data_IF_005791949801
#
_entry.id   IF_005791949801
#
_cell.length_a   1.000
_cell.length_b   1.000
_cell.length_c   1.000
_cell.angle_alpha   90.00
_cell.angle_beta   90.00
_cell.angle_gamma   90.00
#
_symmetry.space_group_name_H-M   'P 1'
#
loop_
_entity.id
_entity.type
_entity.pdbx_description
1 polymer ?
#
# COMPACT_ATOMS: atom_id res chain seq x y z
N UNK A 1 39.21 65.29 -8.74
CA UNK A 1 39.12 64.49 -7.96
C UNK A 1 37.49 63.61 -9.08
N UNK A 2 37.88 63.17 -9.97
CA UNK A 2 37.01 62.55 -10.51
C UNK A 2 37.26 60.96 -11.46
N UNK A 3 36.91 60.04 -10.59
CA UNK A 3 36.80 58.36 -10.80
C UNK A 3 35.81 58.00 -11.81
N UNK A 4 36.70 57.08 -12.94
CA UNK A 4 35.42 56.45 -13.62
C UNK A 4 34.49 55.34 -13.52
N UNK A 5 33.62 55.60 -13.31
CA UNK A 5 32.60 54.86 -13.08
C UNK A 5 31.95 53.85 -14.78
N UNK A 6 32.87 53.11 -15.56
CA UNK A 6 32.04 52.64 -16.75
C UNK A 6 32.63 51.27 -16.74
N UNK A 7 33.24 50.79 -16.09
CA UNK A 7 34.16 49.12 -16.61
C UNK A 7 33.19 48.15 -15.66
N UNK A 8 32.27 48.40 -14.72
CA UNK A 8 31.46 47.07 -14.51
C UNK A 8 30.10 47.03 -15.13
N UNK A 9 29.52 47.14 -15.88
CA UNK A 9 28.39 46.68 -16.54
C UNK A 9 28.34 45.93 -18.15
N UNK A 10 29.91 45.88 -18.40
CA UNK A 10 29.80 44.74 -19.32
C UNK A 10 29.91 43.30 -19.26
N UNK A 11 30.56 43.24 -17.79
CA UNK A 11 31.30 41.76 -17.51
C UNK A 11 29.42 40.99 -16.70
N UNK A 12 28.56 41.51 -16.47
CA UNK A 12 27.20 40.75 -15.93
C UNK A 12 26.22 41.12 -17.16
N UNK A 13 26.82 41.08 -18.52
CA UNK A 13 25.30 40.99 -19.63
C UNK A 13 25.91 40.19 -20.10
N UNK A 14 27.23 39.30 -20.39
CA UNK A 14 27.64 38.49 -20.84
C UNK A 14 27.21 36.89 -20.21
N UNK A 15 27.85 36.91 -18.65
CA UNK A 15 27.23 36.09 -18.02
C UNK A 15 26.05 35.60 -17.42
N UNK A 16 24.78 36.60 -17.48
CA UNK A 16 23.45 36.74 -17.90
C UNK A 16 23.22 36.00 -19.48
N UNK A 17 23.82 36.42 -20.39
CA UNK A 17 23.35 35.69 -21.85
C UNK A 17 23.77 34.16 -21.57
N UNK A 18 24.92 33.98 -21.24
CA UNK A 18 25.31 32.61 -21.12
C UNK A 18 24.33 31.56 -20.10
N UNK A 19 23.72 32.29 -19.26
CA UNK A 19 23.25 31.34 -18.63
C UNK A 19 21.58 31.13 -18.66
N UNK A 20 21.13 32.18 -19.56
CA UNK A 20 20.13 32.14 -20.75
C UNK A 20 20.21 31.21 -21.61
N UNK A 21 21.30 31.71 -22.09
CA UNK A 21 21.57 30.10 -23.56
C UNK A 21 21.53 29.16 -22.64
N UNK A 22 22.61 28.30 -21.57
CA UNK A 22 22.80 26.93 -21.19
C UNK A 22 21.32 26.71 -20.38
N UNK A 23 19.95 27.67 -20.11
CA UNK A 23 19.24 27.00 -19.43
C UNK A 23 18.44 27.02 -20.78
N UNK A 24 17.93 27.87 -21.83
CA UNK A 24 17.83 27.46 -22.56
C UNK A 24 17.44 26.38 -24.21
N UNK A 25 19.20 25.78 -23.84
CA UNK A 25 19.97 25.00 -24.48
C UNK A 25 19.54 23.83 -24.03
N UNK A 26 19.53 23.97 -22.38
CA UNK A 26 18.68 22.86 -21.30
C UNK A 26 17.74 22.62 -21.88
N UNK A 27 16.38 23.63 -21.66
CA UNK A 27 14.99 23.12 -22.27
C UNK A 27 14.87 22.88 -23.37
N UNK A 28 15.99 23.34 -24.49
CA UNK A 28 15.53 22.52 -25.88
C UNK A 28 15.94 21.00 -25.71
N UNK A 29 16.77 20.59 -25.31
CA UNK A 29 17.26 19.59 -25.07
C UNK A 29 16.50 18.59 -24.16
N UNK A 30 16.03 19.22 -23.02
CA UNK A 30 14.78 18.54 -22.44
C UNK A 30 13.42 18.23 -23.66
N UNK A 31 13.47 19.20 -23.66
CA UNK A 31 12.03 18.90 -25.06
C UNK A 31 12.22 18.10 -26.43
N UNK A 32 13.43 18.56 -26.44
CA UNK A 32 13.59 16.70 -27.51
C UNK A 32 13.72 15.50 -27.15
N UNK A 33 14.59 15.93 -25.70
CA UNK A 33 13.76 14.08 -25.29
C UNK A 33 13.14 14.04 -24.45
N UNK A 34 12.35 14.83 -24.24
CA UNK A 34 10.53 14.44 -24.01
C UNK A 34 9.83 13.33 -24.87
N UNK A 35 10.04 13.80 -26.24
CA UNK A 35 9.30 12.71 -27.39
C UNK A 35 10.20 11.29 -27.09
N UNK A 36 11.40 11.37 -27.08
CA UNK A 36 12.40 10.40 -27.05
C UNK A 36 12.57 9.86 -25.57
N UNK A 37 12.29 10.13 -24.60
CA UNK A 37 12.23 9.39 -23.43
C UNK A 37 10.64 9.05 -22.89
N UNK A 38 10.06 8.88 -24.40
CA UNK A 38 8.64 7.93 -23.98
C UNK A 38 9.42 6.17 -23.94
N UNK A 39 8.49 5.88 -22.53
CA UNK A 39 8.65 4.07 -22.02
C UNK A 39 9.66 3.53 -22.86
N UNK A 40 10.90 3.22 -22.17
CA UNK A 40 11.86 2.45 -22.27
C UNK A 40 10.96 0.86 -22.25
N UNK A 41 10.95 0.84 -23.63
CA UNK A 41 9.74 -0.69 -23.82
C UNK A 41 8.46 -1.29 -22.82
N UNK A 42 8.22 -0.70 -21.57
CA UNK A 42 7.39 -1.04 -20.54
C UNK A 42 5.79 -0.69 -21.38
N UNK A 43 4.95 -2.24 -21.45
CA UNK A 43 3.55 -2.41 -21.98
C UNK A 43 3.39 -2.77 -20.72
N UNK A 44 1.95 -3.27 -20.09
CA UNK A 44 1.21 -4.05 -19.28
C UNK A 44 1.18 -5.03 -19.81
N UNK A 45 0.93 -5.54 -21.03
CA UNK A 45 1.22 -6.69 -21.93
C UNK A 45 2.37 -7.63 -21.16
N UNK A 46 3.31 -6.74 -21.03
CA UNK A 46 4.81 -7.43 -21.36
C UNK A 46 4.93 -7.61 -19.78
N UNK A 47 4.60 -6.74 -19.14
CA UNK A 47 4.71 -7.15 -17.72
C UNK A 47 3.84 -7.88 -17.20
N UNK A 48 2.85 -8.18 -17.84
CA UNK A 48 1.91 -9.63 -17.10
C UNK A 48 2.58 -10.79 -17.63
N UNK A 49 2.76 -10.68 -18.96
CA UNK A 49 3.96 -11.88 -19.47
C UNK A 49 5.20 -11.88 -18.56
N UNK A 50 5.89 -11.41 -18.25
CA UNK A 50 7.22 -11.34 -17.04
C UNK A 50 6.61 -11.96 -15.86
N UNK A 51 5.66 -11.66 -15.61
CA UNK A 51 4.83 -12.17 -13.92
C UNK A 51 4.30 -13.55 -14.17
N UNK A 52 4.04 -13.91 -15.31
CA UNK A 52 3.75 -15.17 -15.27
C UNK A 52 4.14 -16.23 -16.15
N UNK A 53 5.78 -16.05 -16.21
CA UNK A 53 6.95 -16.90 -16.47
C UNK A 53 7.53 -16.98 -15.21
N UNK A 54 7.13 -16.37 -14.28
CA UNK A 54 7.76 -16.53 -12.70
C UNK A 54 7.35 -17.93 -12.48
N UNK A 55 8.14 -18.50 -11.63
CA UNK A 55 8.05 -19.77 -11.22
C UNK A 55 7.20 -20.00 -10.03
N UNK A 56 5.92 -20.55 -9.23
CA UNK A 56 5.23 -20.61 -8.25
C UNK A 56 5.99 -21.50 -7.27
N UNK A 57 7.54 -22.65 -7.00
CA UNK A 57 7.87 -22.95 -6.27
C UNK A 57 8.66 -21.90 -5.65
N UNK A 58 9.25 -20.99 -6.57
CA UNK A 58 10.15 -19.63 -5.69
C UNK A 58 9.44 -18.75 -4.89
N UNK A 59 8.31 -19.07 -4.84
CA UNK A 59 7.69 -18.35 -2.99
C UNK A 59 8.16 -19.04 -2.20
N UNK A 60 8.58 -20.21 -2.21
CA UNK A 60 8.91 -20.97 -0.89
C UNK A 60 10.31 -20.81 -0.93
N UNK A 61 11.27 -20.34 -1.46
CA UNK A 61 12.61 -20.23 -2.01
C UNK A 61 13.24 -19.22 -0.63
N UNK A 62 14.40 -19.01 -0.62
CA UNK A 62 15.09 -18.26 0.37
C UNK A 62 14.85 -16.92 0.04
N UNK A 63 14.10 -15.96 0.57
CA UNK A 63 14.61 -14.29 0.40
C UNK A 63 15.30 -13.58 0.60
N UNK A 64 16.56 -14.16 1.74
CA UNK A 64 17.46 -13.09 1.69
C UNK A 64 18.90 -13.56 1.45
N UNK A 65 19.49 -12.88 0.93
CA UNK A 65 21.05 -12.81 0.54
C UNK A 65 21.83 -11.62 1.38
N UNK A 66 22.84 -12.51 2.37
CA UNK A 66 23.84 -11.27 3.22
C UNK A 66 22.22 -10.91 4.22
N UNK A 67 22.74 -9.29 4.00
CA UNK A 67 21.96 -8.19 4.60
C UNK A 67 20.62 -7.81 4.20
N UNK A 68 20.25 -8.95 2.34
CA UNK A 68 19.22 -7.98 1.85
C UNK A 68 18.46 -8.95 1.49
N UNK A 69 16.87 -8.24 1.60
CA UNK A 69 15.59 -9.12 1.17
C UNK A 69 15.32 -9.09 -0.51
N UNK A 70 15.42 -9.99 -1.10
CA UNK A 70 14.55 -9.70 -2.35
C UNK A 70 13.17 -11.11 -2.67
N UNK A 71 12.52 -10.90 -3.54
CA UNK A 71 11.71 -11.35 -4.02
C UNK A 71 12.40 -12.72 -4.78
N UNK A 72 12.47 -13.90 -4.55
CA UNK A 72 13.07 -14.93 -5.23
C UNK A 72 12.32 -15.25 -6.64
N UNK A 73 11.17 -14.85 -6.91
CA UNK A 73 10.35 -14.89 -8.62
C UNK A 73 10.54 -14.04 -9.26
N UNK A 74 10.70 -12.75 -8.94
CA UNK A 74 11.19 -11.46 -9.37
C UNK A 74 11.89 -10.61 -8.70
N UNK A 75 13.39 -10.64 -9.05
CA UNK A 75 14.06 -9.45 -8.55
C UNK A 75 13.35 -8.37 -8.96
N UNK A 76 13.53 -7.14 -7.87
CA UNK A 76 13.00 -5.86 -8.38
C UNK A 76 14.24 -5.05 -9.63
N UNK A 77 14.30 -4.66 -10.42
CA UNK A 77 15.06 -3.81 -11.23
C UNK A 77 15.54 -2.43 -10.57
N UNK A 78 17.04 -2.78 -11.00
CA UNK A 78 17.90 -1.69 -10.58
C UNK A 78 17.14 -0.29 -11.17
N UNK A 79 16.60 0.17 -10.38
CA UNK A 79 15.93 1.66 -10.74
C UNK A 79 17.33 2.94 -10.53
N UNK A 80 17.74 2.93 -11.77
CA UNK A 80 18.68 4.03 -11.59
C UNK A 80 18.54 5.12 -11.11
N UNK A 81 19.47 5.99 -10.68
CA UNK A 81 19.72 7.26 -10.09
C UNK A 81 18.50 8.65 -11.26
N UNK A 82 18.75 8.26 -12.99
CA UNK A 82 18.07 8.84 -13.79
C UNK A 82 16.67 9.00 -13.88
N UNK A 83 16.29 7.55 -13.71
CA UNK A 83 14.54 6.76 -13.42
C UNK A 83 13.69 7.74 -12.39
N UNK A 84 14.45 7.72 -11.52
CA UNK A 84 14.03 8.98 -10.37
C UNK A 84 13.75 10.32 -10.26
N UNK A 85 15.14 10.84 -11.22
CA UNK A 85 15.00 12.28 -11.99
C UNK A 85 13.58 12.23 -12.94
N UNK A 86 14.04 11.29 -13.86
CA UNK A 86 13.09 11.48 -14.97
C UNK A 86 11.22 11.51 -14.46
N UNK A 87 10.93 10.69 -13.53
CA UNK A 87 10.00 10.38 -12.92
C UNK A 87 9.61 11.80 -12.05
N UNK A 88 10.04 12.44 -11.80
CA UNK A 88 10.29 13.69 -10.78
C UNK A 88 9.76 14.81 -11.69
N UNK A 89 10.09 14.87 -13.08
CA UNK A 89 10.70 15.95 -14.33
C UNK A 89 9.24 15.60 -15.07
N UNK A 90 8.60 14.44 -15.80
CA UNK A 90 7.65 14.41 -16.29
C UNK A 90 6.26 14.50 -16.13
N UNK A 91 5.62 15.45 -15.95
CA UNK A 91 4.62 16.24 -15.36
C UNK A 91 3.11 15.02 -15.70
N UNK A 92 2.65 15.14 -14.76
CA UNK A 92 1.32 13.67 -14.18
C UNK A 92 0.39 13.62 -15.29
N UNK A 93 -0.38 12.85 -15.47
CA UNK A 93 -1.46 12.32 -16.47
C UNK A 93 -2.54 13.74 -16.65
N UNK A 94 -2.83 14.15 -17.39
CA UNK A 94 -4.03 15.19 -17.28
C UNK A 94 -5.02 14.48 -16.41
N UNK A 95 -5.29 14.99 -15.42
CA UNK A 95 -6.95 14.54 -14.29
C UNK A 95 -7.61 15.71 -14.75
N UNK A 96 -8.57 15.71 -14.42
CA UNK A 96 -9.93 16.27 -14.51
C UNK A 96 -9.93 17.14 -13.46
N UNK A 97 -10.88 18.29 -13.08
CA UNK A 97 -10.85 18.67 -11.83
C UNK A 97 -11.48 18.31 -11.16
N UNK A 98 -12.47 17.43 -11.27
CA UNK A 98 -13.44 16.34 -10.54
C UNK A 98 -12.08 15.49 -10.27
N UNK A 99 -11.48 14.76 -10.41
CA UNK A 99 -10.59 13.63 -10.07
C UNK A 99 -9.38 14.27 -9.23
N UNK A 100 -9.09 15.22 -9.38
CA UNK A 100 -8.00 16.14 -8.53
C UNK A 100 -8.72 16.38 -7.44
N UNK A 101 -10.21 16.60 -6.88
CA UNK A 101 -10.39 17.02 -6.06
C UNK A 101 -11.47 15.70 -5.14
N UNK A 102 -11.64 14.53 -5.65
CA UNK A 102 -12.13 13.78 -5.23
C UNK A 102 -11.60 12.72 -3.98
N UNK A 103 -12.14 13.48 -2.94
CA UNK A 103 -11.59 12.28 -1.31
C UNK A 103 -12.85 11.13 -0.80
N UNK A 104 -12.52 10.21 -0.31
CA UNK A 104 -13.61 9.72 0.65
C UNK A 104 -14.41 11.18 1.49
N UNK A 105 -15.48 10.66 1.67
CA UNK A 105 -16.17 11.54 2.84
C UNK A 105 -15.95 10.90 4.31
N UNK A 106 -16.06 11.70 5.09
CA UNK A 106 -15.72 11.75 6.62
C UNK A 106 -16.79 11.43 7.50
N UNK A 107 -16.83 10.75 8.03
CA UNK A 107 -18.41 9.83 8.45
C UNK A 107 -17.76 10.51 10.22
N UNK A 108 -18.66 11.40 10.42
CA UNK A 108 -18.29 11.75 11.96
C UNK A 108 -18.49 10.53 12.87
N UNK A 109 -18.02 10.97 14.30
CA UNK A 109 -18.44 10.56 15.24
C UNK A 109 -17.84 8.74 15.58
N UNK A 110 -17.21 8.74 14.94
CA UNK A 110 -16.63 7.44 14.72
C UNK A 110 -16.32 6.65 15.89
N UNK A 111 -16.03 7.18 17.29
CA UNK A 111 -15.44 6.54 18.08
C UNK A 111 -16.99 6.22 18.82
N UNK A 112 -18.03 6.87 19.21
CA UNK A 112 -19.12 6.90 19.59
C UNK A 112 -20.30 5.66 18.51
N UNK A 113 -19.79 5.42 17.27
CA UNK A 113 -20.54 4.75 16.82
C UNK A 113 -19.74 3.12 16.77
N UNK A 114 -18.86 3.38 17.02
CA UNK A 114 -17.81 1.68 17.42
C UNK A 114 -18.44 1.48 18.86
N UNK A 115 -18.77 2.35 19.63
CA UNK A 115 -18.95 1.97 21.18
C UNK A 115 -20.74 1.22 21.18
N UNK A 116 -21.46 2.02 19.86
CA UNK A 116 -22.89 1.70 20.35
C UNK A 116 -22.95 0.25 19.60
N UNK A 117 -21.77 0.21 18.64
CA UNK A 117 -22.02 -0.94 17.08
C UNK A 117 -21.68 -2.41 17.78
N UNK A 118 -22.99 -3.33 17.47
CA UNK A 118 -22.80 -4.62 18.12
C UNK A 118 -22.16 -5.78 17.43
N UNK A 119 -21.55 -6.71 17.19
CA UNK A 119 -20.94 -7.56 16.74
C UNK A 119 -19.78 -7.19 16.09
N UNK A 120 -19.21 -7.98 14.92
CA UNK A 120 -18.07 -8.12 14.50
C UNK A 120 -18.16 -6.87 13.14
N UNK A 121 -16.90 -6.20 13.15
CA UNK A 121 -17.06 -5.28 11.98
C UNK A 121 -15.17 -5.01 11.22
N UNK A 122 -15.15 -3.90 10.40
CA UNK A 122 -13.94 -3.94 9.72
C UNK A 122 -14.59 -2.30 9.60
N UNK A 123 -13.71 -1.09 10.04
CA UNK A 123 -13.68 0.19 9.76
C UNK A 123 -12.13 0.56 9.08
N UNK A 124 -12.72 1.37 8.08
CA UNK A 124 -11.41 1.81 7.75
C UNK A 124 -11.07 3.28 8.05
N UNK A 125 -10.23 3.38 9.14
CA UNK A 125 -9.18 4.59 9.56
C UNK A 125 -8.69 5.87 8.70
N UNK A 126 -8.02 5.18 7.73
CA UNK A 126 -7.44 5.66 6.53
C UNK A 126 -6.27 5.32 6.20
N UNK A 127 -5.84 5.41 4.45
CA UNK A 127 -4.94 5.12 3.66
C UNK A 127 -5.17 3.42 3.88
N UNK A 128 -3.55 2.36 4.84
CA UNK A 128 -3.54 1.29 4.94
C UNK A 128 -4.19 0.81 6.46
N UNK A 129 -4.74 1.64 6.96
CA UNK A 129 -5.26 1.66 8.26
C UNK A 129 -6.22 1.02 8.79
N UNK A 130 -6.62 0.12 8.80
CA UNK A 130 -8.05 -0.40 9.47
C UNK A 130 -7.92 -1.29 10.64
N UNK A 131 -9.20 -0.46 11.52
CA UNK A 131 -9.40 -1.20 12.53
C UNK A 131 -10.79 -2.51 12.89
N UNK A 132 -10.25 -3.79 13.12
CA UNK A 132 -11.04 -4.78 12.46
C UNK A 132 -11.16 -5.24 14.18
N UNK A 133 -12.70 -5.67 14.65
CA UNK A 133 -12.87 -6.26 15.61
C UNK A 133 -13.93 -7.64 15.14
N UNK A 134 -12.95 -8.83 15.64
CA UNK A 134 -13.73 -10.12 15.24
C UNK A 134 -13.80 -10.53 16.96
N UNK A 135 -14.94 -11.19 17.55
CA UNK A 135 -14.74 -12.02 18.47
C UNK A 135 -14.00 -11.29 19.74
N UNK A 136 -14.66 -9.84 19.65
CA UNK A 136 -13.92 -8.82 20.61
C UNK A 136 -12.29 -8.55 20.81
N UNK A 137 -12.08 -9.69 19.75
CA UNK A 137 -10.60 -9.25 19.52
C UNK A 137 -10.29 -7.62 18.27
N UNK A 138 -9.40 -6.94 18.79
CA UNK A 138 -9.14 -5.56 17.83
C UNK A 138 -7.78 -6.20 17.07
N UNK A 139 -7.76 -5.52 15.89
CA UNK A 139 -6.76 -5.85 14.79
C UNK A 139 -6.54 -4.43 14.40
N UNK A 140 -5.37 -3.92 14.23
CA UNK A 140 -5.03 -2.78 13.84
C UNK A 140 -4.10 -2.73 12.42
N UNK A 141 -4.20 -2.49 11.45
CA UNK A 141 -3.30 -2.63 10.29
C UNK A 141 -2.37 -1.22 9.81
N UNK A 142 -1.02 -1.78 9.71
CA UNK A 142 -0.16 -0.67 8.95
C UNK A 142 -0.34 0.57 10.26
N UNK A 143 -0.54 0.69 11.12
CA UNK A 143 -1.22 2.13 11.82
C UNK A 143 -0.09 3.63 11.22
N UNK A 144 -0.95 4.38 10.70
CA UNK A 144 -0.50 5.63 10.73
C UNK A 144 -1.82 6.81 10.94
N UNK A 145 -1.27 7.64 12.08
CA UNK A 145 -2.38 8.55 12.55
C UNK A 145 -1.68 10.27 12.39
N UNK A 146 -0.22 10.02 12.40
CA UNK A 146 -0.04 11.26 12.20
C UNK A 146 -0.12 11.84 10.84
N UNK A 147 -0.05 13.35 10.45
CA UNK A 147 -0.05 14.25 9.77
C UNK A 147 0.59 13.71 8.31
N UNK A 148 1.95 13.11 8.27
CA UNK A 148 3.01 13.56 7.69
C UNK A 148 3.68 11.59 7.49
N UNK A 149 3.42 10.81 6.73
CA UNK A 149 4.83 9.77 6.07
C UNK A 149 5.75 10.62 5.40
N UNK A 150 6.70 11.23 6.91
CA UNK A 150 8.00 11.80 6.24
C UNK A 150 7.69 12.97 5.71
N UNK A 151 7.63 13.25 4.38
CA UNK A 151 7.54 14.12 3.48
C UNK A 151 5.65 14.44 3.36
N UNK A 152 5.03 13.33 2.13
CA UNK A 152 3.81 13.70 2.06
C UNK A 152 2.65 14.00 3.30
N UNK A 153 1.73 14.74 3.45
CA UNK A 153 0.84 15.10 4.22
C UNK A 153 -0.22 14.62 3.86
N UNK A 154 -1.05 14.31 4.39
CA UNK A 154 -2.02 13.65 4.48
C UNK A 154 -3.48 14.71 4.22
N UNK A 155 -4.27 13.94 2.81
CA UNK A 155 -5.15 14.66 2.73
C UNK A 155 -6.41 14.83 3.19
N UNK A 156 -6.80 13.61 3.65
CA UNK A 156 -8.05 13.36 4.89
C UNK A 156 -7.67 13.13 6.40
N UNK A 157 -8.44 13.44 7.43
CA UNK A 157 -7.58 13.10 8.52
C UNK A 157 -8.03 11.69 8.62
N UNK A 158 -7.05 10.79 10.12
CA UNK A 158 -7.85 9.71 10.20
C UNK A 158 -9.47 9.67 10.92
N UNK A 159 -9.56 8.43 11.14
CA UNK A 159 -11.40 8.11 11.49
C UNK A 159 -11.37 8.53 12.82
N UNK A 160 -10.16 8.43 13.61
CA UNK A 160 -10.07 8.48 15.18
C UNK A 160 -8.40 9.12 15.67
N UNK A 161 -9.09 9.86 16.28
CA UNK A 161 -7.67 9.88 17.12
C UNK A 161 -6.82 8.78 18.24
N UNK A 162 -5.70 8.86 18.38
CA UNK A 162 -4.76 7.99 18.51
C UNK A 162 -5.75 7.58 20.70
N UNK A 163 -5.47 8.93 21.04
CA UNK A 163 -6.54 8.67 22.53
C UNK A 163 -7.74 7.71 22.20
N UNK A 164 -8.49 8.10 21.33
CA UNK A 164 -9.77 7.38 20.88
C UNK A 164 -9.51 5.96 21.15
N UNK A 165 -8.22 5.66 19.96
CA UNK A 165 -8.14 4.81 19.67
C UNK A 165 -8.05 3.87 20.65
N UNK A 166 -6.91 4.26 21.71
CA UNK A 166 -6.54 3.34 22.90
C UNK A 166 -7.35 3.17 24.30
N UNK A 167 -8.41 3.84 23.91
CA UNK A 167 -9.56 4.03 25.09
C UNK A 167 -10.76 2.83 24.23
N UNK A 168 -10.46 2.50 23.22
CA UNK A 168 -12.32 1.71 22.04
C UNK A 168 -11.25 0.22 22.27
N UNK A 169 -9.92 0.15 22.01
CA UNK A 169 -9.28 -0.88 21.30
C UNK A 169 -8.06 -1.78 22.17
N UNK A 170 -8.32 -2.50 23.70
CA UNK A 170 -7.82 -3.37 24.06
C UNK A 170 -7.98 -4.44 24.84
N UNK A 171 -7.32 -5.63 24.65
CA UNK A 171 -6.10 -6.21 24.38
C UNK A 171 -6.15 -5.45 22.76
N UNK A 172 -4.65 -5.06 22.28
CA UNK A 172 -4.53 -4.63 20.76
C UNK A 172 -2.98 -5.39 20.02
N UNK A 173 -4.12 -6.34 19.13
CA UNK A 173 -3.10 -6.99 17.69
C UNK A 173 -2.70 -5.85 16.96
N UNK A 174 -1.28 -6.09 16.86
CA UNK A 174 -1.04 -4.57 15.10
C UNK A 174 -0.07 -5.72 14.37
N UNK A 175 -0.76 -5.57 13.23
CA UNK A 175 0.27 -5.86 12.14
C UNK A 175 0.84 -4.86 11.04
N UNK A 176 1.95 -5.39 10.95
CA UNK A 176 2.85 -4.25 10.04
C UNK A 176 3.27 -5.09 8.79
N UNK A 177 2.95 -4.31 7.71
CA UNK A 177 3.40 -5.08 6.37
C UNK A 177 5.09 -5.13 5.94
N UNK A 178 5.33 -3.84 6.14
CA UNK A 178 6.37 -2.97 6.07
C UNK A 178 7.12 -1.88 6.62
N UNK A 179 8.14 -2.01 6.24
CA UNK A 179 8.81 -0.73 6.94
C UNK A 179 8.66 0.72 6.17
N UNK A 180 7.93 0.64 5.08
CA UNK A 180 7.87 2.44 4.83
C UNK A 180 7.04 3.21 5.69
N UNK A 181 7.12 4.70 5.68
CA UNK A 181 6.92 5.82 6.46
C UNK A 181 5.30 5.58 6.68
N UNK A 182 4.45 5.69 6.06
CA UNK A 182 3.51 5.48 5.36
C UNK A 182 2.85 4.05 6.15
N UNK A 183 3.38 3.28 6.38
CA UNK A 183 3.11 1.50 6.77
C UNK A 183 3.18 1.62 8.24
N UNK A 184 4.76 1.90 9.00
CA UNK A 184 4.66 2.02 10.16
C UNK A 184 5.31 3.54 10.78
N UNK A 185 4.32 3.89 11.17
CA UNK A 185 4.64 5.24 11.42
C UNK A 185 4.85 5.54 13.45
N UNK A 186 6.17 5.95 13.48
CA UNK A 186 7.09 5.87 14.75
C UNK A 186 5.93 6.70 15.86
N UNK A 187 5.34 7.69 15.48
CA UNK A 187 4.72 8.50 16.71
C UNK A 187 3.13 7.71 17.24
N UNK A 188 3.08 7.35 16.03
CA UNK A 188 1.67 6.27 16.72
C UNK A 188 1.96 5.06 17.25
N UNK A 189 3.08 4.71 16.50
CA UNK A 189 3.74 2.78 17.45
C UNK A 189 3.93 3.46 18.51
N UNK A 190 4.52 4.89 18.90
CA UNK A 190 5.41 4.76 20.49
C UNK A 190 4.13 4.92 21.71
N UNK A 191 2.84 5.83 20.64
CA UNK A 191 1.40 6.24 21.63
C UNK A 191 0.61 4.94 21.82
N UNK A 192 0.67 3.73 20.55
CA UNK A 192 -0.08 2.87 20.76
C UNK A 192 -0.16 1.96 22.40
N UNK A 193 -0.52 0.99 22.49
CA UNK A 193 -0.48 0.30 24.00
C UNK A 193 0.69 -0.11 24.09
N UNK A 194 1.59 -0.03 25.18
CA UNK A 194 2.50 -0.53 24.58
C UNK A 194 3.12 -2.07 24.80
N UNK A 195 1.57 -2.81 25.46
CA UNK A 195 2.04 -4.34 25.55
C UNK A 195 0.63 -4.71 24.57
N UNK A 196 0.41 -4.09 23.59
CA UNK A 196 -0.02 -4.62 22.06
C UNK A 196 1.03 -5.66 21.28
N UNK A 197 0.25 -6.75 21.22
CA UNK A 197 1.13 -7.84 20.52
C UNK A 197 1.10 -7.34 18.93
N UNK A 198 2.83 -6.82 18.54
CA UNK A 198 2.77 -6.55 17.18
C UNK A 198 3.09 -8.02 16.27
N UNK A 199 2.90 -8.13 14.85
CA UNK A 199 3.16 -8.86 13.89
C UNK A 199 3.71 -8.03 13.19
N UNK A 200 4.94 -8.58 12.67
CA UNK A 200 6.00 -7.54 12.25
C UNK A 200 7.32 -8.92 11.13
N UNK A 201 7.13 -8.45 9.71
CA UNK A 201 8.48 -9.39 9.10
C UNK A 201 9.32 -9.21 9.85
N UNK A 202 10.43 -10.13 9.04
CA UNK A 202 11.98 -10.45 9.57
C UNK A 202 12.53 -9.06 9.43
N UNK A 203 13.78 -8.71 10.23
CA UNK A 203 14.48 -7.43 10.89
C UNK A 203 13.65 -6.62 11.36
N UNK A 204 12.66 -6.00 11.32
CA UNK A 204 11.90 -4.65 12.34
C UNK A 204 11.62 -5.07 13.67
N UNK A 205 11.75 -6.23 14.38
CA UNK A 205 11.98 -6.52 16.08
C UNK A 205 12.10 -5.48 16.44
N UNK A 206 13.57 -5.00 16.11
CA UNK A 206 14.42 -3.93 17.09
C UNK A 206 13.58 -2.80 16.91
N UNK A 207 13.61 -1.86 15.51
CA UNK A 207 12.88 -0.80 14.97
C UNK A 207 11.77 -0.19 15.93
N UNK A 208 11.21 -1.73 16.42
CA UNK A 208 9.93 -1.96 17.02
C UNK A 208 9.89 -1.83 18.33
N UNK A 209 10.81 -2.25 19.00
CA UNK A 209 11.24 -2.44 20.69
C UNK A 209 11.39 -1.00 20.85
N UNK A 210 12.59 -0.22 19.80
CA UNK A 210 12.29 1.21 20.42
C UNK A 210 11.72 2.13 20.14
N UNK A 211 10.02 1.49 19.43
CA UNK A 211 9.24 2.21 19.39
C UNK A 211 8.06 1.74 20.46
N UNK A 212 8.62 1.98 21.99
CA UNK A 212 7.41 1.81 22.99
C UNK A 212 7.07 0.31 23.08
N UNK A 213 7.40 -0.61 22.34
CA UNK A 213 6.73 -2.18 22.35
C UNK A 213 7.30 -2.97 23.25
N UNK A 214 7.12 -3.99 23.86
CA UNK A 214 7.29 -4.90 24.15
C UNK A 214 7.12 -6.40 23.76
N UNK A 215 5.87 -6.48 22.95
CA UNK A 215 5.43 -7.60 22.36
C UNK A 215 5.62 -8.03 20.63
N UNK A 216 6.93 -8.10 20.08
CA UNK A 216 7.09 -8.12 19.36
C UNK A 216 7.17 -9.93 18.52
N UNK A 217 6.36 -10.24 17.60
CA UNK A 217 6.38 -10.96 17.05
C UNK A 217 6.99 -11.17 15.63
N UNK A 218 8.37 -11.62 15.16
CA UNK A 218 9.00 -11.28 13.99
C UNK A 218 8.64 -12.60 13.18
N UNK A 219 8.63 -12.66 11.97
CA UNK A 219 7.93 -13.42 11.08
C UNK A 219 8.69 -13.67 9.40
N UNK A 220 8.77 -14.55 9.44
CA UNK A 220 9.59 -14.61 8.10
C UNK A 220 7.85 -15.36 6.61
N UNK A 221 8.17 -15.31 5.78
CA UNK A 221 7.14 -15.99 4.63
C UNK A 221 6.76 -17.09 5.44
N UNK A 222 5.15 -17.68 5.07
CA UNK A 222 5.00 -18.77 5.82
C UNK A 222 4.80 -19.12 7.31
N UNK A 223 5.57 -18.30 7.80
CA UNK A 223 5.67 -18.39 9.29
C UNK A 223 3.90 -18.22 9.52
N UNK A 224 3.46 -18.69 10.81
CA UNK A 224 2.48 -18.66 11.49
C UNK A 224 2.78 -18.66 12.82
N UNK A 225 1.54 -17.34 13.42
CA UNK A 225 1.52 -17.17 14.90
C UNK A 225 0.21 -17.27 15.66
N UNK A 226 0.02 -18.01 16.78
CA UNK A 226 -1.43 -17.54 17.26
C UNK A 226 -1.72 -16.25 18.03
N UNK A 227 -2.35 -16.40 17.86
CA UNK A 227 -3.01 -14.46 18.08
C UNK A 227 -3.74 -14.21 19.05
N UNK A 228 -3.90 -15.44 20.05
CA UNK A 228 -5.33 -15.20 20.53
C UNK A 228 -6.57 -16.15 20.67
N UNK A 229 -7.09 -17.01 21.51
CA UNK A 229 -8.08 -17.69 21.11
C UNK A 229 -8.00 -18.50 20.01
N UNK A 230 -8.54 -19.43 19.03
CA UNK A 230 -8.46 -19.88 17.81
C UNK A 230 -8.17 -19.44 16.68
N UNK A 231 -7.67 -17.78 16.75
CA UNK A 231 -7.17 -17.44 15.40
C UNK A 231 -5.75 -17.90 15.15
N UNK A 232 -5.06 -17.84 13.72
CA UNK A 232 -3.99 -17.75 13.26
C UNK A 232 -3.69 -16.92 12.35
N UNK A 233 -2.57 -15.59 12.75
CA UNK A 233 -2.24 -15.05 11.84
C UNK A 233 -0.66 -15.91 10.76
N UNK A 234 -0.55 -15.56 9.38
CA UNK A 234 -0.14 -16.47 8.88
C UNK A 234 1.11 -15.33 8.09
N UNK A 235 1.96 -15.00 7.65
CA UNK A 235 2.92 -13.92 7.01
C UNK A 235 2.67 -14.68 5.96
N UNK A 236 2.79 -13.88 4.74
CA UNK A 236 2.34 -14.31 3.17
C UNK A 236 3.56 -12.98 2.48
N UNK A 237 3.99 -13.64 1.31
CA UNK A 237 4.96 -13.15 0.28
C UNK A 237 4.13 -12.03 -0.35
N UNK A 238 4.99 -10.59 -0.23
CA UNK A 238 4.65 -9.79 -0.89
C UNK A 238 5.09 -9.31 -2.35
N UNK A 239 4.77 -8.64 -3.41
CA UNK A 239 5.70 -8.05 -4.50
C UNK A 239 6.37 -6.63 -4.30
N UNK A 240 7.14 -6.25 -2.88
CA UNK A 240 7.53 -5.12 -2.76
C UNK A 240 8.81 -5.07 -2.18
N UNK A 241 8.97 -3.82 -1.42
CA UNK A 241 10.24 -3.60 -0.94
C UNK A 241 10.58 -2.73 0.05
N UNK A 242 11.67 -2.88 1.08
CA UNK A 242 12.08 -2.10 1.99
C UNK A 242 12.74 -0.91 2.32
N UNK A 243 12.69 0.28 3.14
CA UNK A 243 13.58 1.47 3.03
C UNK A 243 12.99 2.35 4.02
N UNK A 244 14.03 2.98 4.80
CA UNK A 244 13.95 4.50 5.61
C UNK A 244 15.40 5.01 5.13
N UNK A 245 15.12 6.43 6.02
CA UNK A 245 16.58 6.84 5.50
C UNK A 245 17.42 6.74 5.97
N UNK A 246 17.58 6.04 7.38
CA UNK A 246 18.84 5.70 8.44
C UNK A 246 19.02 4.03 7.34
N UNK A 247 18.66 4.19 6.86
CA UNK A 247 18.81 2.21 6.62
C UNK A 247 19.12 2.14 4.86
N UNK A 248 19.91 1.12 4.51
CA UNK A 248 20.45 0.71 2.90
C UNK A 248 18.53 -0.47 2.95
N UNK A 249 18.95 -0.02 1.46
CA UNK A 249 17.61 -0.58 1.07
C UNK A 249 17.15 -2.39 0.88
N UNK A 250 16.46 -2.48 0.92
CA UNK A 250 15.85 -3.88 1.90
C UNK A 250 16.80 -4.82 2.88
N UNK A 251 17.41 -3.65 3.75
CA UNK A 251 16.99 -4.50 5.24
C UNK A 251 16.34 -5.13 5.91
N UNK A 252 15.25 -4.99 5.63
CA UNK A 252 14.15 -5.51 6.33
C UNK A 252 13.09 -6.25 5.01
N UNK A 253 12.21 -7.52 5.55
CA UNK A 253 11.20 -8.07 4.93
C UNK A 253 9.97 -7.20 5.24
N UNK A 254 9.58 -7.65 4.31
CA UNK A 254 7.83 -6.73 3.86
C UNK A 254 7.20 -8.20 3.52
N UNK A 255 5.56 -7.82 3.74
CA UNK A 255 4.83 -8.98 3.82
C UNK A 255 4.01 -8.79 3.53
N UNK A 256 2.44 -9.73 3.19
CA UNK A 256 0.91 -9.54 3.31
C UNK A 256 0.71 -10.31 4.54
N UNK A 257 -0.51 -10.85 4.80
CA UNK A 257 -0.85 -11.19 6.40
C UNK A 257 -2.62 -12.18 5.95
N UNK A 258 -2.78 -13.07 6.39
CA UNK A 258 -3.98 -14.17 6.09
C UNK A 258 -4.02 -14.50 7.97
N UNK A 259 -5.39 -13.62 8.12
CA UNK A 259 -5.73 -13.62 9.28
C UNK A 259 -6.93 -14.68 9.55
N UNK A 260 -6.74 -16.04 9.51
CA UNK A 260 -7.40 -17.03 10.24
C UNK A 260 -7.82 -16.91 11.39
N UNK A 261 -9.70 -17.19 11.54
CA UNK A 261 -10.49 -17.23 12.91
C UNK A 261 -11.30 -18.00 12.96
N UNK A 262 -12.06 -18.65 13.40
CA UNK A 262 -13.12 -19.60 13.39
C UNK A 262 -14.16 -19.41 12.35
N UNK A 263 -14.73 -17.74 12.04
CA UNK A 263 -15.84 -17.79 11.54
C UNK A 263 -15.22 -16.90 10.14
N UNK A 264 -14.07 -16.29 10.03
CA UNK A 264 -13.66 -15.30 9.17
C UNK A 264 -12.40 -15.41 8.59
N UNK A 265 -11.96 -15.13 7.26
CA UNK A 265 -10.64 -15.79 6.43
C UNK A 265 -10.29 -14.28 6.51
N UNK A 266 -9.57 -12.98 6.62
CA UNK A 266 -8.84 -11.94 6.11
C UNK A 266 -7.60 -11.88 5.28
N UNK A 267 -7.34 -11.58 4.12
CA UNK A 267 -6.15 -10.94 3.74
C UNK A 267 -5.89 -9.72 3.72
N UNK A 268 -5.19 -9.34 4.69
CA UNK A 268 -4.23 -8.04 3.93
C UNK A 268 -2.71 -8.04 3.17
N UNK A 269 -3.12 -7.14 2.21
CA UNK A 269 -2.36 -7.37 1.15
C UNK A 269 -1.26 -6.33 1.27
N UNK A 270 -0.58 -5.29 2.51
CA UNK A 270 -0.03 -4.67 2.23
C UNK A 270 0.13 -4.12 1.03
N UNK A 271 1.54 -3.13 0.41
CA UNK A 271 1.99 -2.77 -0.76
C UNK A 271 2.08 -4.01 -1.58
N UNK A 272 1.85 -4.22 -2.32
CA UNK A 272 2.59 -5.35 -3.00
C UNK A 272 1.85 -5.11 -4.99
N UNK A 273 3.03 -5.17 -5.74
CA UNK A 273 2.69 -5.24 -7.31
C UNK A 273 2.15 -6.48 -7.47
N UNK A 274 1.70 -6.89 -8.41
CA UNK A 274 1.37 -8.11 -9.24
C UNK A 274 2.02 -9.48 -9.19
N UNK A 275 1.57 -10.18 -8.52
CA UNK A 275 2.42 -11.61 -8.50
C UNK A 275 2.00 -12.69 -8.75
N UNK A 276 2.29 -13.43 -9.25
CA UNK A 276 2.04 -15.09 -9.00
C UNK A 276 1.03 -15.69 -7.59
N UNK A 277 1.82 -15.06 -6.57
CA UNK A 277 1.43 -15.58 -4.90
C UNK A 277 -0.42 -15.44 -5.07
N UNK A 278 -1.12 -14.86 -4.87
CA UNK A 278 -2.65 -14.38 -5.46
C UNK A 278 -3.35 -15.34 -5.56
N UNK A 279 -2.63 -15.98 -6.69
CA UNK A 279 -3.12 -17.66 -7.36
C UNK A 279 -2.67 -18.86 -6.16
N UNK A 280 -1.68 -18.55 -5.90
CA UNK A 280 -1.16 -19.48 -4.99
C UNK A 280 -1.76 -19.51 -3.69
N UNK A 281 -1.90 -18.54 -3.22
CA UNK A 281 -2.53 -18.34 -1.80
C UNK A 281 -4.16 -18.33 -1.99
N UNK A 282 -4.82 -18.60 -2.94
CA UNK A 282 -6.55 -18.78 -3.17
C UNK A 282 -6.48 -20.66 -3.27
N UNK A 283 -5.32 -21.03 -3.80
CA UNK A 283 -5.27 -22.88 -4.15
C UNK A 283 -5.26 -23.67 -2.37
N UNK A 284 -4.05 -22.18 -1.94
CA UNK A 284 -3.88 -22.95 -0.40
C UNK A 284 -4.41 -22.66 0.88
N UNK A 285 -5.29 -21.58 0.61
CA UNK A 285 -6.15 -21.08 1.61
C UNK A 285 -7.75 -20.99 1.18
N UNK A 286 -8.51 -21.49 0.35
CA UNK A 286 -9.88 -21.20 0.20
C UNK A 286 -10.58 -20.89 1.13
N UNK A 287 -11.52 -20.37 0.25
CA UNK A 287 -12.51 -19.23 1.82
C UNK A 287 -12.29 -18.06 1.88
N UNK A 288 -11.42 -17.34 1.82
CA UNK A 288 -10.88 -15.72 2.02
C UNK A 288 -12.40 -14.99 1.67
N UNK A 289 -12.75 -14.52 2.92
CA UNK A 289 -14.07 -13.58 3.05
C UNK A 289 -13.55 -11.95 2.27
N UNK A 290 -12.74 -11.57 3.05
CA UNK A 290 -12.38 -10.33 2.51
C UNK A 290 -10.64 -9.95 2.58
N UNK A 291 -10.24 -9.57 1.41
CA UNK A 291 -8.85 -9.41 0.62
C UNK A 291 -8.99 -7.58 0.88
N UNK A 292 -8.02 -6.69 1.25
CA UNK A 292 -7.46 -5.71 1.44
C UNK A 292 -6.50 -5.54 0.28
N UNK A 293 -6.96 -4.70 -0.71
CA UNK A 293 -5.73 -4.36 -1.49
C UNK A 293 -5.47 -3.01 -1.55
N UNK A 294 -4.00 -2.52 -1.98
CA UNK A 294 -3.32 -1.58 -2.11
C UNK A 294 -4.22 -0.80 -3.96
N UNK A 295 -4.45 0.07 -3.99
CA UNK A 295 -5.00 0.71 -5.65
C UNK A 295 -3.97 2.02 -5.66
N UNK A 296 -2.98 1.92 -4.95
CA UNK A 296 -2.75 3.55 -5.38
C UNK A 296 -1.07 3.19 -5.66
N UNK A 297 -0.70 4.33 -5.88
CA UNK A 297 0.69 4.89 -6.10
C UNK A 297 1.30 3.96 -7.30
N UNK A 298 0.19 3.84 -8.36
CA UNK A 298 0.35 2.84 -9.68
C UNK A 298 1.12 3.51 -10.80
N UNK A 299 0.80 5.17 -10.90
CA UNK A 299 1.28 5.83 -11.80
C UNK A 299 3.11 6.52 -11.14
N UNK A 300 4.03 6.57 -12.24
CA UNK A 300 3.44 6.38 -13.78
C UNK A 300 3.88 4.81 -13.90
N UNK A 301 3.29 3.72 -14.64
CA UNK A 301 3.45 2.61 -14.80
C UNK A 301 4.69 1.76 -14.71
N UNK A 302 5.53 2.38 -16.00
CA UNK A 302 6.70 2.40 -16.66
C UNK A 302 7.81 2.15 -15.17
N UNK A 303 7.23 2.49 -14.01
CA UNK A 303 8.47 2.79 -12.69
C UNK A 303 7.05 2.12 -11.88
N UNK A 304 6.08 2.05 -11.42
CA UNK A 304 5.31 1.75 -10.13
C UNK A 304 5.33 0.24 -10.32
N UNK A 305 5.18 -0.13 -11.47
CA UNK A 305 4.08 -1.50 -12.00
C UNK A 305 5.25 -2.85 -10.96
N UNK A 306 6.17 -2.75 -10.65
CA UNK A 306 6.87 -4.01 -9.94
C UNK A 306 6.44 -3.53 -8.41
N UNK A 307 6.15 -2.58 -7.97
CA UNK A 307 6.23 -2.55 -6.54
C UNK A 307 4.07 -2.15 -6.34
N UNK A 308 3.47 -1.79 -6.56
CA UNK A 308 2.30 -0.81 -7.18
C UNK A 308 1.54 -1.59 -8.23
N UNK A 309 0.25 -2.51 -7.75
CA UNK A 309 -0.66 -2.66 -8.70
C UNK A 309 -1.60 -1.64 -9.35
N UNK A 310 -1.44 -1.74 -10.51
CA UNK A 310 -2.81 -0.88 -11.09
C UNK A 310 -4.22 -1.53 -10.69
N UNK A 311 -5.70 -0.81 -11.16
CA UNK A 311 -6.82 -1.11 -11.41
C UNK A 311 -7.33 -2.98 -11.30
N UNK A 312 -6.77 -3.27 -13.21
CA UNK A 312 -6.96 -4.47 -13.46
C UNK A 312 -5.96 -5.43 -12.59
N UNK A 313 -4.84 -5.35 -12.55
CA UNK A 313 -4.36 -5.78 -11.48
C UNK A 313 -4.41 -6.60 -10.08
N UNK A 314 -4.84 -5.19 -9.46
CA UNK A 314 -5.88 -5.39 -7.94
C UNK A 314 -6.69 -6.55 -8.26
N UNK A 315 -7.99 -5.95 -9.18
CA UNK A 315 -8.83 -7.27 -9.43
C UNK A 315 -8.43 -8.37 -9.96
N UNK A 316 -7.47 -8.58 -10.77
CA UNK A 316 -7.07 -9.90 -11.34
C UNK A 316 -6.59 -10.48 -10.01
N UNK A 317 -5.98 -10.25 -8.63
CA UNK A 317 -5.11 -10.89 -7.90
C UNK A 317 -6.56 -10.82 -6.73
N UNK A 318 -7.76 -10.22 -6.67
CA UNK A 318 -8.72 -10.61 -5.97
C UNK A 318 -9.23 -11.64 -6.51
N UNK A 319 -9.63 -11.51 -7.86
CA UNK A 319 -10.37 -12.88 -8.62
C UNK A 319 -9.12 -14.27 -8.29
N UNK A 320 -8.47 -14.34 -8.29
CA UNK A 320 -7.09 -15.15 -7.66
C UNK A 320 -6.89 -15.55 -6.28
N UNK A 321 -7.30 -14.80 -6.00
CA UNK A 321 -7.11 -14.77 -4.02
C UNK A 321 -8.48 -15.67 -4.15
N UNK A 322 -9.46 -15.96 -4.64
CA UNK A 322 -11.03 -16.76 -4.93
C UNK A 322 -11.46 -15.65 -3.65
N UNK A 323 -11.70 -14.74 -3.25
CA UNK A 323 -12.18 -13.97 -2.39
C UNK A 323 -13.69 -13.21 -2.37
N UNK A 324 -14.04 -13.08 -1.06
CA UNK A 324 -15.40 -13.02 -0.99
C UNK A 324 -15.78 -11.29 -1.63
N UNK A 325 -15.19 -10.43 -0.81
CA UNK A 325 -14.97 -9.02 -0.72
C UNK A 325 -14.17 -8.29 -1.02
N UNK A 326 -13.87 -7.58 -1.65
CA UNK A 326 -12.92 -6.58 -2.32
C UNK A 326 -12.96 -4.98 -1.17
N UNK A 327 -11.86 -5.26 -0.52
CA UNK A 327 -12.01 -3.35 -0.41
C UNK A 327 -10.15 -3.20 -0.41
N UNK A 328 -10.72 -1.81 -1.21
CA UNK A 328 -9.46 -0.84 -1.57
C UNK A 328 -8.82 -0.70 -0.58
N UNK A 329 -7.83 -0.23 -0.30
CA UNK A 329 -6.83 0.34 0.39
C UNK A 329 -6.24 1.54 -0.09
N UNK A 330 -5.49 2.31 1.01
CA UNK A 330 -4.68 3.39 0.59
C UNK A 330 -5.40 4.88 0.21
N UNK A 331 -6.23 4.57 -0.73
CA UNK A 331 -6.65 5.77 -1.79
C UNK A 331 -7.26 6.69 -0.65
N UNK A 332 -7.43 7.93 -1.31
CA UNK A 332 -7.76 9.27 -0.48
C UNK A 332 -7.24 9.94 0.42
N UNK A 333 -5.87 9.47 0.89
CA UNK A 333 -5.19 9.76 2.20
C UNK A 333 -3.89 10.64 1.54
N UNK A 334 -2.97 9.78 1.15
CA UNK A 334 -1.55 10.69 0.69
C UNK A 334 -1.08 10.18 -1.30
N UNK A 335 -0.57 11.30 -1.32
CA UNK A 335 -0.04 11.29 -2.27
C UNK A 335 0.94 11.31 -2.60
N UNK A 336 1.03 9.73 -3.15
CA UNK A 336 2.30 8.84 -3.19
C UNK A 336 2.76 8.14 -4.52
N UNK A 337 1.62 8.03 -5.64
CA UNK A 337 2.04 8.37 -7.46
C UNK A 337 2.03 9.57 -8.05
N UNK A 338 1.76 9.38 -9.58
CA UNK A 338 1.56 10.69 -9.91
C UNK A 338 -0.26 10.79 -10.01
N UNK A 339 -1.02 10.04 -10.10
CA UNK A 339 -2.52 10.09 -9.47
C UNK A 339 -2.84 11.05 -8.32
N UNK A 340 -3.97 11.42 -8.28
CA UNK A 340 -4.41 12.23 -7.25
C UNK A 340 -5.36 11.48 -6.50
N UNK A 341 -5.37 11.39 -5.13
CA UNK A 341 -5.46 10.57 -4.00
C UNK A 341 -6.77 9.67 -4.56
N UNK A 342 -7.65 10.52 -5.06
CA UNK A 342 -8.83 9.93 -5.01
C UNK A 342 -9.24 9.25 -6.03
N UNK A 343 -8.09 9.44 -7.52
CA UNK A 343 -8.59 8.91 -8.53
C UNK A 343 -8.68 6.81 -8.47
N UNK A 344 -8.00 6.59 -8.00
CA UNK A 344 -8.02 5.25 -7.36
C UNK A 344 -9.34 4.14 -7.41
N UNK A 345 -10.29 5.28 -6.79
CA UNK A 345 -11.46 4.80 -6.44
C UNK A 345 -12.20 4.92 -7.53
N UNK A 346 -12.29 6.04 -8.38
CA UNK A 346 -12.58 6.20 -9.65
C UNK A 346 -12.62 5.45 -10.93
N UNK A 347 -11.68 5.11 -10.55
CA UNK A 347 -10.74 3.86 -11.77
C UNK A 347 -11.27 2.13 -11.40
N UNK A 348 -11.40 2.42 -10.22
CA UNK A 348 -12.19 1.34 -9.83
C UNK A 348 -13.68 0.91 -9.73
N UNK A 349 -14.15 2.19 -9.64
CA UNK A 349 -16.16 2.20 -10.13
C UNK A 349 -15.84 1.74 -11.67
N UNK A 350 -14.92 2.95 -12.38
CA UNK A 350 -15.28 2.46 -13.95
C UNK A 350 -14.94 1.49 -14.51
N UNK A 351 -13.85 0.58 -13.91
CA UNK A 351 -13.59 -0.39 -13.92
C UNK A 351 -14.73 -1.78 -14.11
N UNK A 352 -14.97 -1.64 -12.69
CA UNK A 352 -16.23 -2.28 -12.20
C UNK A 352 -17.34 -2.47 -13.22
N UNK A 353 -17.77 -1.10 -13.62
CA UNK A 353 -18.80 -1.09 -14.41
C UNK A 353 -18.72 -1.54 -16.14
N UNK A 354 -17.40 -1.21 -16.41
CA UNK A 354 -17.40 -1.29 -17.87
C UNK A 354 -17.14 -2.84 -18.09
N UNK A 355 -16.44 -3.61 -17.23
CA UNK A 355 -16.37 -5.50 -17.40
C UNK A 355 -17.58 -6.14 -16.48
N UNK A 356 -18.68 -5.72 -16.11
CA UNK A 356 -19.74 -5.70 -15.68
C UNK A 356 -20.28 -6.69 -14.40
N UNK A 357 -18.73 -6.24 -13.61
CA UNK A 357 -17.73 -7.17 -12.05
C UNK A 357 -19.66 -6.87 -10.92
N UNK A 358 -19.85 -8.32 -10.19
CA UNK A 358 -20.52 -7.75 -9.03
C UNK A 358 -20.45 -6.70 -8.64
N UNK A 359 -20.66 -5.03 -8.22
CA UNK A 359 -20.77 -4.02 -7.67
C UNK A 359 -20.27 -4.11 -6.24
N UNK A 360 -21.10 -5.42 -5.64
CA UNK A 360 -21.56 -5.94 -4.63
C UNK A 360 -20.60 -6.74 -3.50
N UNK A 361 -19.26 -7.13 -4.18
CA UNK A 361 -18.17 -7.55 -3.81
C UNK A 361 -17.46 -6.41 -3.25
N UNK A 362 -17.02 -5.10 -3.64
CA UNK A 362 -16.35 -4.41 -3.77
C UNK A 362 -17.05 -3.43 -3.13
N UNK A 363 -16.29 -3.07 -1.94
CA UNK A 363 -16.50 -2.47 -0.07
C UNK A 363 -15.78 -1.05 -0.66
N UNK A 364 -15.72 -0.61 -1.58
CA UNK A 364 -15.10 0.77 -1.29
C UNK A 364 -15.31 1.82 -0.19
N UNK A 365 -15.11 2.11 0.57
CA UNK A 365 -15.80 2.50 1.82
C UNK A 365 -14.97 4.07 2.14
N UNK A 366 -16.08 4.75 3.40
CA UNK A 366 -15.55 5.96 3.61
C UNK A 366 -14.47 6.49 4.47
N UNK A 367 -14.04 7.37 4.77
CA UNK A 367 -12.97 7.73 6.04
C UNK A 367 -13.72 7.29 7.31
N UNK A 368 -13.80 6.55 8.49
CA UNK A 368 -14.54 5.96 9.61
C UNK A 368 -15.87 5.32 9.12
N UNK A 369 -15.97 4.68 8.18
CA UNK A 369 -17.44 3.81 7.79
C UNK A 369 -17.36 2.35 8.58
N UNK A 370 -17.98 2.00 9.24
CA UNK A 370 -17.90 0.63 9.81
C UNK A 370 -18.96 -0.27 9.10
N UNK A 371 -17.94 -0.85 8.24
CA UNK A 371 -18.46 -2.56 7.95
C UNK A 371 -19.26 -3.36 8.55
N UNK A 372 -20.43 -3.81 9.04
CA UNK A 372 -20.53 -4.98 9.72
C UNK A 372 -20.16 -6.10 8.99
N UNK A 373 -19.79 -6.88 9.70
CA UNK A 373 -19.21 -8.49 9.17
C UNK A 373 -20.45 -9.21 10.23
N UNK A 374 -20.64 -10.57 9.06
CA UNK A 374 -21.15 -11.39 9.78
C UNK A 374 -20.62 -12.92 9.51
N UNK A 375 -20.61 -13.94 10.42
CA UNK A 375 -20.02 -15.00 10.07
C UNK A 375 -20.81 -15.93 8.67
N UNK A 376 -20.08 -16.37 8.10
CA UNK A 376 -20.70 -17.27 7.19
C UNK A 376 -21.80 -18.33 7.27
N UNK A 377 -23.00 -19.12 7.07
CA UNK A 377 -23.05 -20.22 7.74
C UNK A 377 -22.11 -20.88 7.07
N UNK A 378 -21.89 -22.32 6.87
CA UNK A 378 -20.97 -23.62 6.83
C UNK A 378 -21.78 -23.72 5.03
N UNK A 379 -23.23 -23.69 5.01
CA UNK A 379 -23.63 -23.67 3.52
C UNK A 379 -23.24 -22.57 2.47
N UNK A 380 -23.78 -21.35 3.05
CA UNK A 380 -22.73 -20.31 2.17
C UNK A 380 -21.39 -20.29 1.47
N UNK A 381 -20.49 -21.46 2.93
CA UNK A 381 -19.26 -21.12 1.65
C UNK A 381 -18.68 -22.09 0.92
N UNK A 382 -19.84 -22.83 1.22
CA UNK A 382 -19.58 -24.14 0.44
C UNK A 382 -20.15 -23.82 -1.26
N UNK A 383 -21.35 -23.08 -0.95
CA UNK A 383 -21.67 -22.75 -2.25
C UNK A 383 -21.09 -21.78 -3.09
N UNK A 384 -20.97 -20.78 -2.41
CA UNK A 384 -19.72 -19.65 -2.86
C UNK A 384 -18.05 -20.23 -3.65
N UNK A 385 -17.90 -21.35 -3.05
CA UNK A 385 -16.09 -22.26 -3.65
C UNK A 385 -16.83 -22.70 -4.64
N UNK A 386 -18.01 -23.52 -4.65
CA UNK A 386 -18.37 -24.84 -6.21
C UNK A 386 -18.93 -23.44 -7.13
N UNK A 387 -19.44 -22.12 -6.86
CA UNK A 387 -19.62 -20.93 -8.06
C UNK A 387 -18.47 -20.46 -8.91
N UNK A 388 -17.12 -20.72 -7.61
CA UNK A 388 -15.98 -19.65 -8.22
C UNK A 388 -15.57 -20.63 -9.72
N UNK A 389 -15.34 -20.30 -11.20
CA UNK A 389 -14.63 -21.02 -12.10
C UNK A 389 -13.14 -21.64 -11.56
N UNK A 390 -13.83 -23.00 -11.61
CA UNK A 390 -12.48 -24.28 -11.79
C UNK A 390 -11.10 -23.25 -12.74
N UNK A 391 -10.52 -23.08 -12.47
CA UNK A 391 -9.63 -22.32 -13.50
C UNK A 391 -8.58 -23.64 -13.99
#
# INVERSE_FOLDING_TARGET
MGINTRASRAKTSRTAITIIFLVSAALVTATLFSCAARSKGFTETGWFRTVEATETHDLYARNRDGSRYFNPWLRMPEKRFMDIIMWRFFGPARFTEKEQNHLPEIIPDTAQRIEAFKGDFILWIGHNTFLVRIQNTWWLTDPILTKRALLPARKTPPALTIEELNRLAAPLNIIISHNHYDHLDRETMETLPRNAAVYAPMGLKQTILDMNKTRVIEMDWWDKAHSGGDSTLICLPAQHWSMRVSQKRNQTLWASFLLQTPNYTLYFGGDSGYFKGFREFGKKFPAIDYAFLATTAYYPRWFMHYQHMNIPEAVKGFEELGARYFIPTQWGTFHLGDEPVGVPALELEAYIRENNLDSKRFKILDIGQILPITPNTKEEAYEYTATLPRI
#
